data_IF_428361699477
#
_entry.id   IF_428361699477
#
_cell.length_a   1.000
_cell.length_b   1.000
_cell.length_c   1.000
_cell.angle_alpha   90.00
_cell.angle_beta   90.00
_cell.angle_gamma   90.00
#
_symmetry.space_group_name_H-M   'P 1'
#
loop_
_entity.id
_entity.type
_entity.pdbx_description
1 polymer ?
#
# COMPACT_ATOMS: atom_id res chain seq x y z
N UNK A 1 4.50 25.60 9.87
CA UNK A 1 3.09 25.63 9.81
C UNK A 1 3.40 24.95 7.87
N UNK A 2 4.31 25.01 7.54
CA UNK A 2 4.36 25.15 5.79
C UNK A 2 4.42 23.64 5.67
N UNK A 3 5.19 22.42 5.77
CA UNK A 3 5.51 21.06 5.87
C UNK A 3 4.16 20.69 5.25
N UNK A 4 3.21 20.88 5.22
CA UNK A 4 1.66 20.26 5.12
C UNK A 4 1.57 20.87 4.32
N UNK A 5 1.03 21.69 3.68
CA UNK A 5 1.18 22.61 2.98
C UNK A 5 1.94 22.46 1.65
N UNK A 6 2.73 22.48 1.82
CA UNK A 6 3.94 22.41 0.72
C UNK A 6 3.76 20.86 -0.05
N UNK A 7 3.41 19.62 1.39
CA UNK A 7 2.89 18.17 0.55
C UNK A 7 1.73 18.20 -0.11
N UNK A 8 1.03 19.31 0.50
CA UNK A 8 -0.55 19.08 -0.60
C UNK A 8 -0.47 19.45 -2.24
N UNK A 9 0.40 20.85 -1.92
CA UNK A 9 0.92 21.81 -3.16
C UNK A 9 1.67 20.34 -4.34
N UNK A 10 2.84 20.06 -3.62
CA UNK A 10 3.65 19.52 -4.55
C UNK A 10 3.55 17.85 -4.69
N UNK A 11 2.05 17.37 -3.90
CA UNK A 11 1.73 16.05 -3.91
C UNK A 11 2.36 15.19 -3.18
N UNK A 12 3.65 15.37 -2.06
CA UNK A 12 4.52 14.87 -1.51
C UNK A 12 3.73 14.09 -0.65
N UNK A 13 5.44 13.64 0.55
CA UNK A 13 4.61 12.81 1.95
C UNK A 13 5.94 13.66 2.76
N UNK A 14 5.02 13.58 4.22
CA UNK A 14 6.08 14.22 4.86
C UNK A 14 5.29 12.82 6.37
N UNK A 15 6.13 13.44 7.42
CA UNK A 15 6.20 12.48 8.81
C UNK A 15 6.22 13.09 9.76
N UNK A 16 5.64 12.65 10.63
CA UNK A 16 5.68 13.23 12.26
C UNK A 16 6.19 12.28 12.72
N UNK A 17 7.28 12.35 13.93
CA UNK A 17 7.63 11.44 14.83
C UNK A 17 7.88 12.14 16.01
N UNK A 18 7.26 11.30 17.13
CA UNK A 18 7.38 11.52 18.93
C UNK A 18 8.90 10.78 19.00
N UNK A 19 9.68 11.67 19.04
CA UNK A 19 11.46 11.09 19.47
C UNK A 19 11.09 10.48 20.73
N UNK A 20 10.52 10.79 21.54
CA UNK A 20 10.27 10.07 23.19
C UNK A 20 9.84 8.84 22.78
N UNK A 21 9.15 8.50 21.89
CA UNK A 21 8.39 6.77 21.86
C UNK A 21 9.10 5.97 20.69
N UNK A 22 9.84 6.90 20.11
CA UNK A 22 9.82 6.39 18.39
C UNK A 22 8.56 6.14 17.51
N UNK A 23 7.21 6.52 18.07
CA UNK A 23 6.45 6.20 17.36
C UNK A 23 6.15 7.42 16.11
N UNK A 24 5.98 6.74 14.88
CA UNK A 24 6.03 7.74 13.47
C UNK A 24 4.34 7.61 13.07
N UNK A 25 4.18 8.49 12.10
CA UNK A 25 3.10 8.69 11.45
C UNK A 25 3.57 9.15 9.90
N UNK A 26 3.31 8.83 9.09
CA UNK A 26 3.68 8.85 7.83
C UNK A 26 1.99 9.55 7.15
N UNK A 27 2.32 10.48 6.37
CA UNK A 27 1.11 11.29 5.55
C UNK A 27 1.53 11.26 4.25
N UNK A 28 0.80 10.82 3.62
CA UNK A 28 1.15 10.91 2.20
C UNK A 28 -0.05 11.41 1.58
N UNK A 29 0.37 12.27 0.61
CA UNK A 29 -0.68 13.11 -0.41
C UNK A 29 -1.58 12.32 -1.28
N UNK A 30 -2.53 12.16 -1.53
CA UNK A 30 -3.56 11.69 -2.75
C UNK A 30 -2.70 12.00 -3.91
N UNK A 31 -1.90 10.81 -4.72
CA UNK A 31 -1.30 11.33 -5.78
C UNK A 31 -2.59 11.40 -6.94
N UNK A 32 -2.25 11.88 -8.26
CA UNK A 32 -3.19 12.14 -9.40
C UNK A 32 -2.95 11.40 -10.54
N UNK A 33 -2.76 9.97 -9.55
CA UNK A 33 -2.71 8.95 -11.10
C UNK A 33 -3.17 7.46 -10.66
N UNK A 34 -4.26 7.28 -12.02
CA UNK A 34 -5.27 6.21 -11.78
C UNK A 34 -5.37 5.32 -10.77
N UNK A 35 -4.09 4.98 -10.28
CA UNK A 35 -3.94 3.80 -9.02
C UNK A 35 -4.51 4.13 -7.85
N UNK A 36 -3.95 5.52 -7.31
CA UNK A 36 -4.04 6.26 -6.61
C UNK A 36 -5.76 6.55 -5.92
N UNK A 37 -6.39 7.27 -6.75
CA UNK A 37 -7.80 7.66 -7.13
C UNK A 37 -8.81 6.71 -7.22
N UNK A 38 -8.15 4.99 -7.53
CA UNK A 38 -8.77 4.35 -7.49
C UNK A 38 -8.53 3.49 -6.07
N UNK A 39 -7.51 3.19 -5.60
CA UNK A 39 -7.08 3.26 -4.22
C UNK A 39 -8.22 3.40 -3.01
N UNK A 40 -7.83 5.35 -3.40
CA UNK A 40 -8.85 5.57 -2.38
C UNK A 40 -10.18 5.79 -2.87
N UNK A 41 -10.59 5.41 -3.53
CA UNK A 41 -12.00 5.31 -3.68
C UNK A 41 -12.71 4.17 -3.51
N UNK A 42 -11.69 3.08 -3.27
CA UNK A 42 -12.04 1.49 -2.81
C UNK A 42 -11.82 1.20 -1.51
N UNK A 43 -11.82 2.40 -0.30
CA UNK A 43 -11.31 2.36 1.08
C UNK A 43 -12.42 1.83 1.35
N UNK A 44 -11.99 1.07 2.29
CA UNK A 44 -13.03 0.19 3.32
C UNK A 44 -13.58 1.14 4.84
N UNK A 45 -14.96 1.06 5.19
CA UNK A 45 -15.04 2.00 6.25
C UNK A 45 -15.27 0.73 7.15
N UNK A 46 -14.28 0.76 8.42
CA UNK A 46 -14.43 -0.20 9.18
C UNK A 46 -14.68 0.67 10.99
N UNK A 47 -15.22 -0.43 12.08
CA UNK A 47 -14.97 0.12 13.36
C UNK A 47 -13.69 -0.23 14.14
N UNK A 48 -12.62 0.36 14.30
CA UNK A 48 -11.40 0.46 14.81
C UNK A 48 -11.29 1.27 15.92
N UNK A 49 -10.81 0.28 17.25
CA UNK A 49 -11.32 1.05 18.66
C UNK A 49 -12.61 2.00 19.04
N UNK A 50 -13.54 1.55 18.40
CA UNK A 50 -14.58 1.95 18.63
C UNK A 50 -15.06 3.33 17.79
N UNK A 51 -13.65 3.56 16.98
CA UNK A 51 -14.04 4.57 15.65
C UNK A 51 -14.11 3.85 14.45
N UNK A 52 -15.10 4.69 13.82
CA UNK A 52 -15.28 4.53 12.41
C UNK A 52 -14.23 5.34 11.53
N UNK A 53 -13.72 4.47 11.29
CA UNK A 53 -12.13 5.07 9.83
C UNK A 53 -11.94 3.92 8.65
N UNK A 54 -11.50 4.73 7.72
CA UNK A 54 -11.64 3.91 6.71
C UNK A 54 -10.27 3.61 6.59
N UNK A 55 -10.32 2.12 5.60
CA UNK A 55 -8.88 2.04 5.57
C UNK A 55 -8.95 1.40 4.07
N UNK A 56 -7.43 1.12 3.89
CA UNK A 56 -7.61 0.70 2.18
C UNK A 56 -7.77 -1.25 2.26
N UNK A 57 -8.11 -1.41 0.81
CA UNK A 57 -8.31 -2.93 0.37
C UNK A 57 -7.18 -3.83 0.67
N UNK A 58 -7.34 -5.00 0.64
CA UNK A 58 -5.86 -5.64 1.04
C UNK A 58 -5.39 -5.94 -0.69
N UNK A 59 -5.88 -5.55 -1.31
CA UNK A 59 -5.12 -5.60 -2.68
C UNK A 59 -4.84 -4.31 -2.98
N UNK A 60 -5.45 -2.92 -2.13
CA UNK A 60 -4.47 -2.03 -2.75
C UNK A 60 -3.60 -2.08 -1.99
N UNK A 61 -3.40 -2.13 -0.81
CA UNK A 61 -2.36 -2.33 0.51
C UNK A 61 -1.62 -3.47 -0.54
N UNK A 62 -1.39 -4.07 -0.85
CA UNK A 62 -0.33 -5.08 -1.37
C UNK A 62 0.30 -4.46 -2.72
N UNK A 63 -0.27 -3.61 -3.52
CA UNK A 63 0.16 -2.93 -4.84
C UNK A 63 1.21 -1.53 -4.31
N UNK A 64 0.27 -1.31 -3.55
CA UNK A 64 0.87 0.02 -2.45
C UNK A 64 2.40 -0.08 -2.07
N UNK A 65 2.19 -1.61 -1.09
CA UNK A 65 3.54 -1.90 -1.02
C UNK A 65 4.65 -2.40 -2.06
N UNK A 66 4.25 -2.79 -2.73
CA UNK A 66 5.07 -3.15 -4.29
C UNK A 66 5.60 -1.95 -4.50
N UNK A 67 4.86 -1.26 -4.94
CA UNK A 67 4.81 0.33 -5.40
C UNK A 67 6.05 0.93 -4.13
N UNK A 68 6.32 0.84 -3.07
CA UNK A 68 7.08 1.76 -2.33
C UNK A 68 8.48 1.27 -2.25
N UNK A 69 8.31 -0.47 -2.25
CA UNK A 69 9.32 -1.47 -2.48
C UNK A 69 10.21 -0.89 -3.88
N UNK A 70 9.47 -0.86 -4.69
CA UNK A 70 10.58 0.01 -6.27
C UNK A 70 11.01 0.92 -5.75
N UNK A 71 10.42 1.82 -5.33
CA UNK A 71 10.72 3.32 -5.17
C UNK A 71 11.81 3.59 -3.99
N UNK A 72 11.85 2.40 -3.15
CA UNK A 72 12.89 2.70 -1.72
C UNK A 72 14.03 1.54 -1.90
N UNK A 73 13.98 0.68 -2.96
CA UNK A 73 14.78 -0.58 -3.03
C UNK A 73 15.48 -1.22 -1.85
N UNK A 74 14.14 -1.40 -1.24
CA UNK A 74 14.23 -2.46 0.29
C UNK A 74 14.05 -3.57 -0.43
N UNK A 75 14.73 -4.62 0.05
CA UNK A 75 13.99 -6.11 0.51
C UNK A 75 13.51 -6.40 1.37
N UNK A 76 13.83 -5.41 2.30
CA UNK A 76 12.97 -5.93 3.60
C UNK A 76 11.30 -5.78 3.93
N UNK A 77 10.67 -4.80 3.21
CA UNK A 77 9.29 -4.58 2.59
C UNK A 77 8.43 -5.91 1.78
N UNK A 78 9.41 -7.16 1.18
CA UNK A 78 8.85 -7.94 0.63
C UNK A 78 8.05 -9.02 1.37
N UNK A 79 8.58 -9.31 2.85
CA UNK A 79 8.10 -10.37 3.51
C UNK A 79 7.14 -9.76 4.19
N UNK A 80 6.65 -8.22 4.72
CA UNK A 80 5.33 -8.21 4.55
C UNK A 80 4.21 -8.08 3.98
N UNK A 81 4.41 -8.20 2.63
CA UNK A 81 3.62 -8.80 1.39
C UNK A 81 3.82 -9.96 1.39
N UNK A 82 4.26 -10.88 1.33
CA UNK A 82 4.43 -11.95 1.89
C UNK A 82 3.76 -12.64 2.67
N UNK A 83 3.40 -11.78 3.96
CA UNK A 83 2.77 -12.10 5.12
C UNK A 83 1.27 -12.32 5.14
N UNK A 84 0.57 -10.86 4.38
CA UNK A 84 -0.41 -10.34 3.84
C UNK A 84 -1.17 -11.17 3.00
N UNK A 85 -0.50 -11.65 1.98
CA UNK A 85 -0.57 -12.86 1.07
C UNK A 85 -0.87 -14.51 1.59
N UNK A 86 -0.13 -14.88 2.10
CA UNK A 86 -0.04 -16.16 3.25
C UNK A 86 -1.45 -16.17 4.16
N UNK A 87 -1.45 -14.97 4.45
CA UNK A 87 -3.19 -14.97 5.56
C UNK A 87 -4.13 -14.90 4.85
N UNK A 88 -4.45 -14.20 3.80
CA UNK A 88 -5.42 -13.42 3.23
C UNK A 88 -5.48 -14.44 1.68
N UNK A 89 -4.94 -15.43 1.42
CA UNK A 89 -5.21 -16.09 0.29
C UNK A 89 -6.08 -16.09 -0.43
N UNK A 90 -7.58 -16.45 0.33
CA UNK A 90 -8.73 -16.89 0.09
C UNK A 90 -9.32 -15.56 0.09
N UNK A 91 -9.10 -14.28 0.26
CA UNK A 91 -9.81 -13.23 0.08
C UNK A 91 -8.85 -11.99 -0.93
N UNK A 92 -8.22 -12.71 -1.33
CA UNK A 92 -7.80 -12.11 -2.95
C UNK A 92 -8.37 -11.85 -3.98
N UNK A 93 -8.30 -11.03 -4.32
CA UNK A 93 -9.18 -10.70 -5.78
C UNK A 93 -8.02 -10.71 -6.53
N UNK A 94 -7.47 -11.83 -7.54
CA UNK A 94 -6.65 -12.10 -8.14
C UNK A 94 -6.54 -11.12 -10.00
N UNK A 95 -7.85 -10.91 -9.82
CA UNK A 95 -7.91 -10.60 -11.37
C UNK A 95 -7.87 -9.79 -11.07
N UNK A 96 -8.45 -8.45 -9.85
CA UNK A 96 -7.39 -6.86 -9.77
C UNK A 96 -6.34 -6.72 -9.59
N UNK A 97 -5.64 -7.59 -8.50
CA UNK A 97 -4.07 -7.54 -8.58
C UNK A 97 -3.29 -7.63 -10.50
N UNK A 98 -3.90 -8.49 -11.16
CA UNK A 98 -3.29 -8.66 -12.22
C UNK A 98 -3.45 -7.67 -12.73
N UNK A 99 -4.88 -6.59 -12.97
CA UNK A 99 -5.19 -5.49 -14.07
C UNK A 99 -3.71 -4.78 -13.52
N UNK A 100 -3.65 -4.16 -11.94
CA UNK A 100 -2.98 -3.07 -12.03
C UNK A 100 -1.90 -3.76 -11.72
N UNK A 101 -1.08 -4.81 -11.58
CA UNK A 101 0.11 -5.14 -12.08
C UNK A 101 0.63 -5.22 -13.34
N UNK A 102 -0.37 -5.27 -14.16
CA UNK A 102 0.22 -4.76 -15.83
C UNK A 102 0.38 -3.25 -16.02
N UNK A 103 -0.95 -2.37 -15.69
CA UNK A 103 -0.87 -1.44 -15.32
C UNK A 103 0.59 -0.30 -15.06
N UNK A 104 1.32 -0.99 -13.88
CA UNK A 104 1.90 -0.34 -12.81
C UNK A 104 3.30 -0.91 -13.24
N UNK A 105 3.15 -2.08 -14.14
CA UNK A 105 4.58 -2.34 -14.70
C UNK A 105 5.31 -3.07 -13.39
N UNK A 106 4.99 -3.83 -13.05
CA UNK A 106 5.28 -4.83 -11.66
C UNK A 106 4.74 -6.13 -11.15
N UNK A 107 4.00 -6.63 -12.56
CA UNK A 107 3.69 -8.15 -13.08
C UNK A 107 5.04 -8.96 -12.49
N UNK A 108 6.21 -8.70 -12.98
CA UNK A 108 7.17 -9.82 -12.30
C UNK A 108 7.80 -9.42 -10.59
N UNK A 109 7.31 -8.82 -10.42
CA UNK A 109 7.94 -8.44 -8.56
C UNK A 109 6.32 -9.75 -8.20
N UNK A 110 5.34 -9.33 -8.87
CA UNK A 110 4.35 -9.82 -8.24
C UNK A 110 4.30 -11.64 -8.10
N UNK A 111 4.71 -11.38 -9.76
CA UNK A 111 5.20 -13.29 -9.52
C UNK A 111 5.83 -13.71 -8.83
N UNK A 112 7.01 -13.05 -8.46
CA UNK A 112 8.01 -13.57 -7.53
C UNK A 112 7.81 -13.72 -6.36
N UNK A 113 6.61 -12.82 -5.86
CA UNK A 113 6.07 -13.03 -4.00
C UNK A 113 5.00 -14.04 -4.38
N UNK A 114 4.53 -14.62 -5.14
CA UNK A 114 3.40 -15.20 -5.57
C UNK A 114 4.26 -16.39 -5.03
N UNK A 115 5.06 -17.00 -6.02
CA UNK A 115 6.07 -17.78 -5.91
C UNK A 115 6.49 -18.43 -4.88
N UNK A 116 6.84 -17.45 -4.11
CA UNK A 116 7.69 -17.38 -2.58
C UNK A 116 6.83 -17.69 -1.48
N UNK A 117 5.45 -17.44 -1.50
CA UNK A 117 4.05 -17.27 -1.09
C UNK A 117 3.43 -18.74 -1.16
N UNK A 118 3.88 -20.11 -1.93
CA UNK A 118 3.56 -21.16 -2.54
C UNK A 118 1.83 -21.27 -3.04
N UNK A 119 2.01 -19.61 -3.57
CA UNK A 119 0.43 -19.94 -4.53
C UNK A 119 0.76 -19.74 -5.70
N UNK A 120 -0.14 -20.38 -6.40
CA UNK A 120 0.02 -20.20 -8.22
C UNK A 120 -1.11 -19.64 -8.45
N UNK A 121 -0.33 -18.05 -9.21
CA UNK A 121 -1.03 -17.55 -9.88
C UNK A 121 -1.80 -17.93 -11.33
#
# INVERSE_FOLDING_TARGET
MDIAIDALKERSSFNIINFKTGFKIDFIVLKDDSFSINEFERRRKVNFLNKKVFIATLEDTIISKILWMKESNSEKQKEDVLGIIKVQKDNIDFGYLKKWAKELNIEDILKEIFKKSDITL
#
